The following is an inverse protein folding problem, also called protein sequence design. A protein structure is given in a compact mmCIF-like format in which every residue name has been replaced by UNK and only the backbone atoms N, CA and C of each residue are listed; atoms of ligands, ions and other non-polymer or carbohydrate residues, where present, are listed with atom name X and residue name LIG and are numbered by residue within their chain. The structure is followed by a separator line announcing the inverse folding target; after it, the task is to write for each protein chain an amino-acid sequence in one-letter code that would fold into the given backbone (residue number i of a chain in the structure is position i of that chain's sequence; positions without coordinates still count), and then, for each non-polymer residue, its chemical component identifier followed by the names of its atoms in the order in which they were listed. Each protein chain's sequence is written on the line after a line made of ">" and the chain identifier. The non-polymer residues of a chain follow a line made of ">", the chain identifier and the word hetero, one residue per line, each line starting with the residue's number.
data_IF_728178565701
#
_entry.id   IF_728178565701
#
_cell.length_a   1.000
_cell.length_b   1.000
_cell.length_c   1.000
_cell.angle_alpha   90.00
_cell.angle_beta   90.00
_cell.angle_gamma   90.00
#
_symmetry.space_group_name_H-M   'P 1'
#
loop_
_entity.id
_entity.type
_entity.pdbx_description
1 polymer ?
#
# COMPACT_ATOMS: atom_id res chain seq x y z
N UNK A 1 -19.95 4.70 2.06
CA UNK A 1 -19.45 5.76 2.54
C UNK A 1 -18.44 5.52 1.13
N UNK A 2 -17.14 4.84 1.48
CA UNK A 2 -16.22 4.46 0.37
C UNK A 2 -16.70 4.57 -1.44
N UNK A 3 -17.61 3.68 -1.38
CA UNK A 3 -18.20 3.21 -2.92
C UNK A 3 -19.37 4.67 -3.39
N UNK A 4 -19.81 5.33 -2.35
CA UNK A 4 -20.39 6.23 -2.71
C UNK A 4 -19.59 7.16 -2.97
N UNK A 5 -18.42 7.93 -2.12
CA UNK A 5 -17.70 8.58 -2.85
C UNK A 5 -16.81 8.63 -3.87
N UNK A 6 -16.63 7.57 -4.59
CA UNK A 6 -16.08 7.00 -5.47
C UNK A 6 -16.87 6.91 -7.21
N UNK A 7 -17.93 6.74 -6.55
CA UNK A 7 -19.03 6.76 -7.37
C UNK A 7 -19.61 8.42 -8.02
N UNK A 8 -19.58 9.47 -6.55
CA UNK A 8 -19.83 10.60 -7.00
C UNK A 8 -18.87 11.72 -7.67
N UNK A 9 -17.49 11.23 -7.79
CA UNK A 9 -16.40 11.50 -8.37
C UNK A 9 -16.62 10.98 -9.54
N UNK A 10 -17.00 10.18 -10.05
CA UNK A 10 -17.04 9.75 -11.46
C UNK A 10 -18.07 10.28 -12.17
N UNK A 11 -19.07 10.67 -10.97
CA UNK A 11 -20.46 11.38 -12.03
C UNK A 11 -19.85 12.86 -11.80
N UNK A 12 -19.16 13.59 -10.95
CA UNK A 12 -19.40 15.13 -11.06
C UNK A 12 -17.60 15.38 -11.38
N UNK A 13 -16.99 14.18 -11.98
CA UNK A 13 -15.35 14.98 -12.42
C UNK A 13 -15.11 13.52 -12.65
N UNK A 14 -15.31 13.11 -14.13
CA UNK A 14 -15.42 12.14 -14.56
C UNK A 14 -13.61 12.05 -15.55
N UNK A 15 -13.14 12.79 -15.62
CA UNK A 15 -11.40 13.07 -15.65
C UNK A 15 -10.39 12.58 -14.96
N UNK A 16 -11.23 12.63 -13.50
CA UNK A 16 -10.51 12.97 -12.04
C UNK A 16 -10.22 11.31 -11.69
N UNK A 17 -9.23 11.06 -12.29
CA UNK A 17 -8.51 9.69 -11.24
C UNK A 17 -8.43 9.51 -9.65
N UNK A 18 -8.60 8.40 -9.09
CA UNK A 18 -9.12 7.84 -8.35
C UNK A 18 -8.31 6.99 -7.69
N UNK A 19 -7.38 7.62 -6.42
CA UNK A 19 -6.85 6.18 -5.31
C UNK A 19 -7.21 6.36 -4.33
N UNK A 20 -8.07 5.05 -3.84
CA UNK A 20 -8.85 4.96 -2.43
C UNK A 20 -7.98 4.07 -1.51
N UNK A 21 -7.48 4.66 -0.43
CA UNK A 21 -6.67 4.22 0.45
C UNK A 21 -7.72 3.75 1.79
N UNK A 22 -7.83 2.22 1.87
CA UNK A 22 -9.32 1.53 2.85
C UNK A 22 -8.30 1.26 3.97
N UNK A 23 -9.30 0.94 4.92
CA UNK A 23 -8.54 0.37 6.18
C UNK A 23 -8.81 -1.46 6.02
N UNK A 24 -8.62 -1.93 6.94
CA UNK A 24 -8.47 -3.65 6.67
C UNK A 24 -10.06 -4.34 6.62
N UNK A 25 -11.06 -3.44 6.56
CA UNK A 25 -12.23 -3.31 6.73
C UNK A 25 -12.84 -4.47 7.94
N UNK A 26 -12.08 -4.79 8.72
CA UNK A 26 -12.27 -5.91 9.62
C UNK A 26 -12.30 -6.97 9.59
N UNK A 27 -12.01 -7.49 8.05
CA UNK A 27 -12.12 -8.60 7.44
C UNK A 27 -13.60 -8.61 6.85
N UNK A 28 -14.53 -7.69 6.39
CA UNK A 28 -15.74 -7.87 5.96
C UNK A 28 -15.70 -7.74 4.23
N UNK A 29 -15.93 -9.21 4.05
CA UNK A 29 -15.74 -9.35 2.29
C UNK A 29 -17.02 -8.49 1.51
N UNK A 30 -18.28 -7.86 2.15
CA UNK A 30 -19.48 -7.39 1.37
C UNK A 30 -19.02 -6.17 1.32
N UNK A 31 -18.25 -5.47 1.90
CA UNK A 31 -17.72 -4.21 2.63
C UNK A 31 -16.56 -3.88 0.98
N UNK A 32 -15.80 -4.48 1.17
CA UNK A 32 -14.93 -4.79 -0.04
C UNK A 32 -15.48 -5.15 -1.22
N UNK A 33 -16.37 -6.22 -1.66
CA UNK A 33 -17.41 -6.31 -2.59
C UNK A 33 -17.91 -4.81 -3.13
N UNK A 34 -18.43 -4.38 -2.07
CA UNK A 34 -19.33 -2.83 -2.44
C UNK A 34 -18.10 -1.75 -2.81
N UNK A 35 -17.01 -2.20 -2.35
CA UNK A 35 -15.83 -0.77 -2.57
C UNK A 35 -15.49 -1.12 -4.47
N UNK A 36 -15.22 -2.37 -4.51
CA UNK A 36 -14.90 -3.07 -6.02
C UNK A 36 -15.84 -2.69 -6.75
N UNK A 37 -17.14 -2.77 -6.60
CA UNK A 37 -18.03 -2.48 -7.53
C UNK A 37 -18.20 -1.22 -7.90
N UNK A 38 -17.78 -0.48 -7.32
CA UNK A 38 -17.64 1.01 -7.68
C UNK A 38 -16.19 1.43 -7.83
N UNK A 39 -15.50 0.87 -8.60
CA UNK A 39 -14.03 1.00 -8.57
C UNK A 39 -13.36 2.14 -8.65
N UNK A 40 -12.43 2.05 -7.92
CA UNK A 40 -11.55 3.13 -7.93
C UNK A 40 -10.54 3.17 -9.18
N UNK A 41 -9.15 3.63 -9.71
CA UNK A 41 -8.15 3.58 -10.54
C UNK A 41 -7.00 3.06 -9.94
N UNK A 42 -7.26 3.12 -8.72
CA UNK A 42 -6.21 2.44 -7.47
C UNK A 42 -6.66 1.80 -6.35
N UNK A 43 -6.83 0.43 -5.89
CA UNK A 43 -7.04 0.23 -4.36
C UNK A 43 -5.86 0.47 -3.73
N UNK A 44 -5.69 1.02 -2.41
CA UNK A 44 -4.66 1.08 -1.31
C UNK A 44 -5.16 0.54 -0.28
N UNK A 45 -4.09 -0.78 0.36
CA UNK A 45 -4.28 -0.86 2.00
C UNK A 45 -3.19 -0.68 2.06
N UNK A 46 -2.58 -0.06 2.89
CA UNK A 46 -1.54 -0.40 3.89
C UNK A 46 -1.11 -1.39 4.17
N UNK A 47 0.16 -1.91 4.66
CA UNK A 47 0.69 -2.92 5.98
C UNK A 47 1.29 -2.11 6.65
N UNK A 48 1.95 -1.20 6.32
CA UNK A 48 2.63 -0.37 7.25
C UNK A 48 4.11 -0.77 7.84
N UNK A 49 4.07 -1.98 8.15
CA UNK A 49 5.37 -2.46 8.97
C UNK A 49 5.44 -4.21 8.88
N UNK A 50 6.49 -4.54 9.32
CA UNK A 50 6.97 -5.84 9.67
C UNK A 50 5.77 -6.81 10.30
N UNK A 51 5.61 -8.32 10.30
CA UNK A 51 4.52 -8.61 11.31
C UNK A 51 4.78 -8.86 12.74
N UNK A 52 6.38 -8.69 13.06
CA UNK A 52 7.00 -9.13 14.50
C UNK A 52 6.67 -7.45 14.94
N UNK A 53 6.28 -6.57 14.28
CA UNK A 53 6.14 -5.08 14.80
C UNK A 53 4.78 -4.68 14.87
N UNK A 54 3.84 -5.68 13.95
CA UNK A 54 2.40 -5.29 13.90
C UNK A 54 1.21 -4.65 15.25
N UNK A 55 1.80 -5.64 16.26
CA UNK A 55 0.99 -5.34 17.21
C UNK A 55 1.26 -4.16 17.85
N UNK A 56 2.45 -3.64 17.93
CA UNK A 56 2.70 -2.63 18.55
C UNK A 56 2.50 -1.31 17.51
N UNK A 57 2.67 -1.14 16.18
CA UNK A 57 2.12 -0.26 14.96
C UNK A 57 0.62 -0.03 14.90
N UNK A 58 -0.14 -1.26 14.45
CA UNK A 58 -1.15 -1.41 14.34
C UNK A 58 -2.25 -1.69 15.09
N UNK A 59 -2.38 -1.43 16.25
CA UNK A 59 -3.36 -1.67 17.34
C UNK A 59 -4.65 -2.07 16.62
N UNK A 60 -5.73 -2.84 16.83
CA UNK A 60 -6.38 -3.41 16.09
C UNK A 60 -6.27 -4.16 14.46
N UNK A 61 -4.61 -4.08 13.83
CA UNK A 61 -5.32 -4.59 12.75
C UNK A 61 -4.36 -6.26 12.94
N UNK A 62 -4.95 -6.78 11.89
CA UNK A 62 -3.83 -8.10 11.73
C UNK A 62 -3.34 -8.10 10.33
N UNK A 63 -2.17 -8.66 10.44
CA UNK A 63 -0.70 -9.17 9.06
C UNK A 63 -1.61 -9.47 8.57
N UNK A 64 -2.13 -10.76 8.47
CA UNK A 64 -2.87 -11.64 7.51
C UNK A 64 -4.31 -11.37 6.93
N UNK A 65 -4.87 -10.49 7.75
CA UNK A 65 -6.24 -10.05 7.05
C UNK A 65 -5.57 -8.96 5.95
N UNK A 66 -4.63 -8.04 6.40
CA UNK A 66 -4.38 -7.17 5.66
C UNK A 66 -4.12 -7.78 4.38
N UNK A 67 -3.18 -9.31 4.20
CA UNK A 67 -2.74 -9.18 3.02
C UNK A 67 -4.15 -10.15 2.13
N UNK A 68 -5.16 -10.76 2.89
CA UNK A 68 -5.94 -11.35 2.49
C UNK A 68 -6.86 -10.61 1.86
N UNK A 69 -7.18 -9.27 2.10
CA UNK A 69 -7.72 -8.06 1.99
C UNK A 69 -7.47 -7.61 0.14
N UNK A 70 -6.04 -7.56 -0.13
CA UNK A 70 -5.20 -7.67 -0.83
C UNK A 70 -5.30 -8.34 -2.18
N UNK A 71 -5.53 -9.94 -1.59
CA UNK A 71 -5.55 -11.09 -2.59
C UNK A 71 -6.92 -11.04 -2.76
N UNK A 72 -7.39 -11.04 -2.06
CA UNK A 72 -9.73 -10.90 -2.28
C UNK A 72 -9.34 -9.78 -3.56
N UNK A 73 -9.18 -8.19 -3.29
CA UNK A 73 -9.62 -7.60 -4.22
C UNK A 73 -8.66 -7.79 -5.70
N UNK A 74 -7.21 -8.77 -5.74
CA UNK A 74 -7.03 -9.01 -6.84
C UNK A 74 -7.81 -9.93 -7.69
N UNK A 75 -8.31 -11.04 -6.79
CA UNK A 75 -9.46 -12.21 -7.06
C UNK A 75 -10.59 -11.80 -7.48
N UNK A 76 -11.23 -10.59 -7.11
CA UNK A 76 -12.37 -10.12 -7.39
C UNK A 76 -12.49 -9.30 -7.91
N UNK A 77 -11.37 -8.45 -8.76
CA UNK A 77 -11.07 -7.42 -9.90
C UNK A 77 -9.57 -7.53 -10.25
N UNK A 78 -9.70 -8.33 -11.14
CA UNK A 78 -8.00 -8.61 -11.73
C UNK A 78 -7.58 -7.36 -12.30
N UNK A 79 -8.66 -6.81 -12.78
CA UNK A 79 -7.91 -5.26 -13.52
C UNK A 79 -7.91 -4.18 -12.61
N UNK A 80 -8.24 -4.22 -11.36
CA UNK A 80 -7.88 -3.23 -10.71
C UNK A 80 -6.60 -3.24 -9.98
N UNK A 81 -5.18 -2.16 -10.00
CA UNK A 81 -4.34 -2.53 -9.58
C UNK A 81 -4.07 -2.03 -8.05
N UNK A 82 -3.90 -2.78 -7.13
CA UNK A 82 -3.97 -2.65 -5.96
C UNK A 82 -2.04 -1.97 -5.52
N UNK A 83 -1.92 -1.57 -4.04
CA UNK A 83 -0.82 -0.55 -3.92
C UNK A 83 -1.00 -1.15 -2.38
N UNK A 84 0.51 -0.73 -1.84
CA UNK A 84 0.64 -1.22 -0.39
C UNK A 84 1.43 0.09 0.06
N UNK A 85 1.94 0.17 1.57
CA UNK A 85 2.92 1.00 2.10
C UNK A 85 3.64 -0.10 2.94
N UNK A 86 4.65 0.58 3.06
CA UNK A 86 5.75 0.80 4.70
C UNK A 86 6.25 1.97 4.98
N UNK A 87 6.09 2.24 6.48
CA UNK A 87 7.34 3.04 7.15
C UNK A 87 8.48 2.43 7.43
N UNK A 88 9.51 2.54 7.10
CA UNK A 88 10.96 2.27 7.58
C UNK A 88 11.47 2.85 8.62
N UNK A 89 12.08 2.45 9.48
CA UNK A 89 12.91 3.20 10.68
C UNK A 89 11.90 2.52 12.09
N UNK A 90 11.19 1.71 11.83
CA UNK A 90 10.49 1.22 13.03
C UNK A 90 11.16 0.42 13.85
N UNK A 91 12.23 -0.27 13.19
CA UNK A 91 13.10 -1.36 13.99
C UNK A 91 12.90 -2.65 13.12
N UNK A 92 12.73 -2.84 12.29
CA UNK A 92 12.42 -3.54 10.96
C UNK A 92 13.96 -4.30 10.75
N UNK A 93 14.01 -5.47 10.24
CA UNK A 93 15.32 -5.56 9.43
C UNK A 93 15.02 -5.88 7.91
N UNK A 94 16.23 -5.51 7.52
CA UNK A 94 16.49 -5.72 5.62
C UNK A 94 15.67 -7.04 5.22
N UNK A 95 16.12 -8.24 6.19
CA UNK A 95 15.36 -9.85 5.58
C UNK A 95 13.46 -9.43 5.88
N UNK A 96 13.37 -9.10 7.12
CA UNK A 96 11.76 -9.08 7.05
C UNK A 96 11.29 -7.99 5.94
N UNK A 97 11.86 -7.28 6.07
CA UNK A 97 11.03 -6.06 4.42
C UNK A 97 11.23 -7.44 3.54
N UNK A 98 12.32 -7.64 2.98
CA UNK A 98 11.99 -8.60 1.41
C UNK A 98 11.02 -9.72 1.85
N UNK A 99 10.72 -10.12 3.03
CA UNK A 99 9.76 -11.39 3.26
C UNK A 99 8.63 -10.52 3.36
N UNK A 100 8.09 -9.51 3.68
CA UNK A 100 6.87 -8.50 3.45
C UNK A 100 6.95 -8.17 1.64
N UNK A 101 7.56 -7.99 1.21
CA UNK A 101 7.79 -7.58 -0.16
C UNK A 101 7.14 -9.08 -0.80
N UNK A 102 7.91 -9.95 -0.49
CA UNK A 102 7.64 -11.49 -1.13
C UNK A 102 5.70 -11.47 -0.91
N UNK A 103 5.88 -11.38 0.29
CA UNK A 103 4.07 -11.65 1.10
C UNK A 103 3.23 -10.57 -0.10
N UNK A 104 3.05 -9.71 -0.42
CA UNK A 104 2.72 -8.47 -0.92
C UNK A 104 2.59 -9.00 -2.50
N UNK A 105 3.70 -9.66 -3.08
CA UNK A 105 3.79 -10.24 -3.97
C UNK A 105 2.78 -11.22 -4.07
N UNK A 106 3.01 -12.40 -3.60
CA UNK A 106 1.90 -13.32 -2.99
C UNK A 106 0.37 -13.30 -3.14
N UNK A 107 0.40 -11.84 -2.45
CA UNK A 107 -1.70 -11.00 -2.20
C UNK A 107 -1.84 -10.48 -3.66
N UNK A 108 -0.49 -10.37 -4.70
CA UNK A 108 -1.15 -9.53 -5.59
C UNK A 108 -0.86 -8.16 -5.71
N UNK A 109 -0.21 -7.49 -4.69
CA UNK A 109 -0.03 -6.23 -4.96
C UNK A 109 0.81 -5.83 -5.69
N UNK A 110 0.66 -4.57 -6.80
CA UNK A 110 1.05 -4.39 -7.88
C UNK A 110 2.03 -3.04 -7.56
N UNK A 111 1.42 -2.30 -6.64
CA UNK A 111 2.58 -1.29 -6.15
C UNK A 111 2.90 -1.03 -4.73
N UNK A 112 3.84 -0.30 -4.41
CA UNK A 112 5.09 -0.10 -3.08
C UNK A 112 5.13 1.16 -2.95
N UNK A 113 5.16 1.60 -1.99
CA UNK A 113 5.60 2.75 -1.23
C UNK A 113 6.33 2.67 0.06
N UNK A 114 7.67 3.21 0.02
CA UNK A 114 8.31 2.77 0.81
C UNK A 114 9.16 4.33 1.51
N UNK A 115 8.20 4.75 2.89
CA UNK A 115 8.94 5.97 3.53
C UNK A 115 9.46 6.14 4.62
N UNK A 116 10.02 7.02 4.79
CA UNK A 116 10.69 6.97 6.35
C UNK A 116 9.69 7.11 7.50
N UNK A 117 9.64 6.47 8.36
CA UNK A 117 9.08 6.35 9.62
C UNK A 117 9.21 7.49 10.51
N UNK A 118 8.19 8.85 10.77
CA UNK A 118 8.66 9.90 11.37
C UNK A 118 7.24 9.54 12.59
N UNK A 119 7.38 10.02 13.69
CA UNK A 119 7.05 9.57 14.93
C UNK A 119 5.87 11.14 15.11
N UNK A 120 4.98 11.15 15.10
CA UNK A 120 3.97 12.19 14.85
C UNK A 120 4.31 13.25 16.39
N UNK A 121 4.47 12.37 17.88
CA UNK A 121 4.64 12.90 19.36
C UNK A 121 5.69 12.17 19.75
N UNK A 122 6.04 12.50 21.24
CA UNK A 122 7.13 11.75 21.62
C UNK A 122 6.05 10.42 22.68
N UNK A 123 4.98 10.22 21.95
CA UNK A 123 4.13 9.26 22.83
C UNK A 123 3.69 8.30 21.84
N UNK A 124 4.12 8.45 20.54
CA UNK A 124 4.25 7.36 19.56
C UNK A 124 5.22 6.65 19.40
N UNK A 125 5.46 5.38 18.71
CA UNK A 125 6.78 4.57 18.85
C UNK A 125 7.74 5.58 18.36
N UNK A 126 9.03 5.71 19.09
CA UNK A 126 10.30 6.10 18.61
C UNK A 126 10.74 5.40 17.64
N UNK A 127 11.31 6.58 16.69
CA UNK A 127 12.23 6.42 15.56
C UNK A 127 13.04 5.18 15.56
N UNK A 128 13.96 4.55 15.55
CA UNK A 128 14.49 3.71 15.67
C UNK A 128 15.98 3.58 14.94
N UNK A 129 15.48 3.86 13.49
CA UNK A 129 16.73 4.06 12.84
C UNK A 129 15.98 5.44 11.83
N UNK A 130 17.08 6.46 11.41
CA UNK A 130 16.72 7.02 10.15
C UNK A 130 17.53 6.16 8.79
N UNK A 131 16.89 5.89 7.75
CA UNK A 131 17.55 4.94 6.48
C UNK A 131 18.34 6.17 5.86
N UNK A 132 19.30 5.91 5.33
CA UNK A 132 20.42 6.65 4.27
C UNK A 132 19.32 6.59 2.80
N UNK A 133 19.87 7.14 2.14
CA UNK A 133 18.90 7.33 1.15
C UNK A 133 19.17 5.97 -0.08
N UNK A 134 20.31 5.97 0.20
CA UNK A 134 20.77 4.70 -0.91
C UNK A 134 20.00 3.22 -0.48
N UNK A 135 20.02 3.55 0.74
CA UNK A 135 19.16 1.86 1.38
C UNK A 135 17.53 2.15 1.01
N UNK A 136 17.05 3.25 0.73
CA UNK A 136 15.79 3.27 -0.28
C UNK A 136 15.87 2.63 -1.49
N UNK A 137 16.97 3.38 -2.27
CA UNK A 137 16.97 2.89 -3.80
C UNK A 137 17.51 1.29 -3.59
N UNK A 138 18.18 0.78 -2.99
CA UNK A 138 18.41 -0.93 -2.69
C UNK A 138 17.68 -1.20 -2.59
N UNK A 139 16.18 -1.01 -1.46
CA UNK A 139 14.94 -1.78 -1.56
C UNK A 139 13.76 -1.39 -2.37
N UNK A 140 14.00 -0.54 -3.45
CA UNK A 140 13.39 -0.11 -4.36
C UNK A 140 13.98 -1.13 -5.73
N UNK A 141 15.19 -1.13 -5.45
CA UNK A 141 15.47 -2.32 -6.77
C UNK A 141 15.07 -3.75 -6.15
N UNK A 142 15.59 -3.94 -4.93
CA UNK A 142 14.88 -5.47 -4.60
C UNK A 142 13.63 -6.19 -4.92
N UNK A 143 12.49 -4.52 -4.31
CA UNK A 143 10.94 -4.64 -5.04
C UNK A 143 10.85 -4.69 -6.48
N UNK A 144 11.08 -3.68 -7.30
CA UNK A 144 11.10 -4.05 -8.75
C UNK A 144 11.53 -5.73 -9.82
N UNK A 145 12.81 -6.24 -8.87
CA UNK A 145 13.22 -7.18 -9.22
C UNK A 145 12.24 -8.66 -8.79
N UNK A 146 10.96 -8.18 -7.63
CA UNK A 146 9.77 -9.33 -7.20
C UNK A 146 8.75 -8.93 -8.22
N UNK A 147 9.02 -8.35 -8.98
CA UNK A 147 7.76 -7.86 -9.96
C UNK A 147 6.79 -6.56 -9.81
N UNK A 148 7.07 -5.95 -8.81
CA UNK A 148 6.20 -4.97 -8.39
C UNK A 148 6.06 -4.17 -9.63
N UNK A 149 5.25 -3.28 -10.56
CA UNK A 149 5.18 -2.22 -11.43
C UNK A 149 5.11 -1.34 -11.11
N UNK A 150 5.36 -1.04 -9.91
CA UNK A 150 5.78 0.51 -9.41
C UNK A 150 6.26 0.61 -8.29
N UNK A 151 7.42 1.13 -7.76
CA UNK A 151 7.88 1.56 -6.40
C UNK A 151 8.36 2.76 -6.47
N UNK A 152 7.51 3.75 -5.41
CA UNK A 152 8.23 4.69 -4.78
C UNK A 152 9.45 4.62 -2.94
N UNK A 153 10.33 4.80 -3.22
CA UNK A 153 11.13 4.70 -2.61
C UNK A 153 12.23 5.95 -2.15
N UNK A 154 11.82 6.54 -0.79
CA UNK A 154 12.76 7.52 -0.60
C UNK A 154 12.07 8.29 1.19
N UNK A 155 12.93 9.00 2.09
CA UNK A 155 12.50 9.60 3.17
C UNK A 155 11.47 10.36 3.36
N UNK A 156 11.18 11.08 2.07
CA UNK A 156 9.68 12.02 2.54
C UNK A 156 8.34 11.33 1.21
N UNK A 157 8.84 9.45 1.14
CA UNK A 157 7.72 9.26 0.05
C UNK A 157 6.22 8.85 1.35
N UNK A 158 5.43 9.24 1.00
CA UNK A 158 3.81 8.62 1.77
C UNK A 158 3.35 8.10 0.27
N UNK A 159 1.95 7.71 1.42
CA UNK A 159 1.24 6.13 0.58
C UNK A 159 0.55 7.29 -0.93
N UNK A 160 0.61 8.57 -0.55
CA UNK A 160 0.03 9.53 -1.28
C UNK A 160 0.91 10.42 -2.58
N UNK A 161 2.59 10.50 -2.23
CA UNK A 161 3.63 10.92 -2.89
C UNK A 161 3.20 10.59 -4.41
N UNK A 162 3.86 11.22 -5.26
CA UNK A 162 3.43 11.14 -6.42
C UNK A 162 2.39 10.37 -7.12
N UNK A 163 0.91 10.93 -6.70
CA UNK A 163 0.00 10.10 -6.83
C UNK A 163 0.03 9.81 -8.66
N UNK A 164 0.00 10.91 -8.94
CA UNK A 164 0.06 11.19 -10.79
C UNK A 164 0.85 10.65 -11.49
N UNK A 165 2.11 10.17 -11.02
CA UNK A 165 2.82 9.69 -11.91
C UNK A 165 2.64 8.13 -11.92
N UNK A 166 2.64 7.21 -10.96
CA UNK A 166 1.93 6.24 -10.50
C UNK A 166 1.09 5.80 -11.77
N UNK A 167 -0.37 6.54 -11.98
CA UNK A 167 -0.99 6.80 -12.45
C UNK A 167 -0.76 6.29 -14.23
N UNK A 168 0.05 7.15 -14.87
CA UNK A 168 0.71 7.03 -16.28
C UNK A 168 1.81 5.92 -15.98
N UNK A 169 2.10 5.47 -15.00
CA UNK A 169 2.83 3.77 -14.85
C UNK A 169 1.79 2.94 -15.45
N UNK A 170 0.97 2.75 -14.56
CA UNK A 170 -0.40 1.95 -14.24
C UNK A 170 -0.76 1.72 -16.10
N UNK A 171 -0.94 2.72 -16.67
CA UNK A 171 -1.50 2.76 -17.75
C UNK A 171 -0.86 1.83 -18.78
N UNK A 172 0.43 2.07 -18.63
CA UNK A 172 1.62 1.88 -19.89
C UNK A 172 1.63 0.07 -19.42
N UNK A 173 1.52 -0.43 -18.13
CA UNK A 173 1.22 -1.81 -17.85
C UNK A 173 0.07 -2.39 -17.93
N UNK A 174 -0.82 -1.93 -18.33
CA UNK A 174 -1.94 -2.82 -18.93
C UNK A 174 -1.35 -3.25 -20.43
N UNK A 175 -1.67 -4.51 -20.41
CA UNK A 175 -1.43 -5.07 -21.95
C UNK A 175 -2.81 -4.92 -22.86
#
# INVERSE_FOLDING_TARGET
>A
VFAEMTAALRRLAPGCRVELLIPDLAGNHDALATIVAAPPDILGHNLETVPRLYPQARQGSDYRRSLHLLAEARRTAPQLPTKSGLMLGLGESHDELLAVFADLRHAGCAMLTLGQYLAPSRQHHPVVRYLPPDEFAELRRAALALGFTHVEAGPLVRSSYHAERQFEESDHARP
#
